data_IF_900856353859
#
_entry.id   IF_900856353859
#
_cell.length_a   1.000
_cell.length_b   1.000
_cell.length_c   1.000
_cell.angle_alpha   90.00
_cell.angle_beta   90.00
_cell.angle_gamma   90.00
#
_symmetry.space_group_name_H-M   'P 1'
#
loop_
_entity.id
_entity.type
_entity.pdbx_description
1 polymer ?
#
# COMPACT_ATOMS: atom_id res chain seq x y z
N UNK A 1 -39.40 30.36 -62.21
CA UNK A 1 -38.24 29.97 -61.60
C UNK A 1 -38.16 31.50 -61.15
N UNK A 2 -38.13 30.62 -59.44
CA UNK A 2 -37.16 29.94 -58.44
C UNK A 2 -37.35 30.30 -57.29
N UNK A 3 -37.81 29.57 -56.59
CA UNK A 3 -37.83 29.31 -55.08
C UNK A 3 -37.79 30.01 -54.07
N UNK A 4 -38.50 29.62 -52.98
CA UNK A 4 -38.31 30.06 -51.53
C UNK A 4 -39.34 29.52 -50.46
N UNK A 5 -38.87 28.46 -49.69
CA UNK A 5 -39.55 28.12 -48.87
C UNK A 5 -39.82 28.43 -47.30
N UNK A 6 -41.17 27.86 -46.58
CA UNK A 6 -41.21 28.42 -45.25
C UNK A 6 -41.63 27.19 -44.57
N UNK A 7 -40.77 26.61 -43.27
CA UNK A 7 -41.38 25.60 -42.37
C UNK A 7 -41.65 26.34 -41.02
N UNK A 8 -43.41 25.36 -41.20
CA UNK A 8 -44.34 25.38 -40.09
C UNK A 8 -43.74 24.97 -38.67
N UNK A 9 -43.98 25.86 -37.79
CA UNK A 9 -43.72 25.49 -36.22
C UNK A 9 -44.72 24.82 -35.48
N UNK A 10 -44.86 23.76 -34.88
CA UNK A 10 -45.30 23.51 -33.75
C UNK A 10 -45.08 23.35 -32.42
N UNK A 11 -45.89 23.78 -31.91
CA UNK A 11 -45.98 24.44 -30.38
C UNK A 11 -45.82 22.86 -29.28
N UNK A 12 -45.18 22.64 -28.65
CA UNK A 12 -45.22 21.28 -27.59
C UNK A 12 -44.35 22.16 -26.33
N UNK A 13 -45.70 22.35 -25.15
CA UNK A 13 -45.54 22.97 -23.94
C UNK A 13 -44.44 21.89 -22.48
N UNK A 14 -44.17 22.72 -21.72
CA UNK A 14 -44.28 22.35 -20.38
C UNK A 14 -42.81 20.99 -19.80
N UNK A 15 -42.40 21.80 -19.61
CA UNK A 15 -41.13 21.01 -18.79
C UNK A 15 -41.68 21.21 -17.02
N UNK A 16 -42.00 20.04 -17.09
CA UNK A 16 -42.31 19.60 -15.26
C UNK A 16 -41.67 19.04 -15.22
N UNK A 17 -40.77 19.02 -13.65
CA UNK A 17 -40.40 17.99 -12.90
C UNK A 17 -39.67 17.35 -12.95
N UNK A 18 -38.47 16.87 -12.68
CA UNK A 18 -37.43 16.03 -12.51
C UNK A 18 -37.62 15.61 -11.07
N UNK A 19 -38.52 14.46 -10.63
CA UNK A 19 -38.36 14.08 -9.19
C UNK A 19 -38.07 12.77 -9.49
N UNK A 20 -37.17 12.57 -8.27
CA UNK A 20 -37.06 10.61 -7.96
C UNK A 20 -35.65 10.43 -8.57
N UNK A 21 -34.59 10.34 -7.96
CA UNK A 21 -33.75 9.92 -7.65
C UNK A 21 -33.93 8.22 -6.74
N UNK A 22 -33.63 7.36 -7.39
CA UNK A 22 -33.96 5.56 -7.18
C UNK A 22 -33.62 5.39 -5.88
N UNK A 23 -35.01 4.56 -5.31
CA UNK A 23 -34.69 3.43 -4.10
C UNK A 23 -34.57 2.07 -4.40
N UNK A 24 -33.51 1.19 -4.59
CA UNK A 24 -33.72 0.14 -4.61
C UNK A 24 -32.08 -0.54 -4.41
N UNK A 25 -31.02 -0.74 -3.25
CA UNK A 25 -31.33 -1.80 -3.04
C UNK A 25 -30.45 -2.86 -3.44
N UNK A 26 -29.38 -2.70 -2.16
CA UNK A 26 -28.74 -4.16 -2.80
C UNK A 26 -27.74 -4.26 -0.97
N UNK A 27 -28.07 -4.82 -0.35
CA UNK A 27 -27.76 -4.92 1.31
C UNK A 27 -26.61 -6.41 0.94
N UNK A 28 -25.45 -6.08 0.33
CA UNK A 28 -24.30 -7.09 0.98
C UNK A 28 -23.41 -6.21 1.72
N UNK A 29 -23.05 -5.52 2.78
CA UNK A 29 -22.27 -5.25 3.70
C UNK A 29 -22.41 -6.27 5.25
N UNK A 30 -22.82 -7.40 4.42
CA UNK A 30 -22.55 -8.59 5.59
C UNK A 30 -21.09 -9.76 5.30
N UNK A 31 -20.41 -9.38 5.01
CA UNK A 31 -19.33 -10.58 4.53
C UNK A 31 -17.86 -9.65 4.32
N UNK A 32 -17.32 -8.30 4.50
CA UNK A 32 -15.99 -7.77 4.46
C UNK A 32 -15.21 -8.60 5.53
N UNK A 33 -16.24 -9.56 7.11
CA UNK A 33 -15.47 -10.29 7.75
C UNK A 33 -14.90 -11.62 7.88
N UNK A 34 -14.68 -12.16 6.58
CA UNK A 34 -14.63 -13.30 6.09
C UNK A 34 -13.10 -13.82 5.35
N UNK A 35 -12.41 -12.97 4.97
CA UNK A 35 -11.57 -12.74 4.28
C UNK A 35 -9.95 -11.71 4.73
N UNK A 36 -9.53 -12.37 5.82
CA UNK A 36 -8.43 -11.74 6.53
C UNK A 36 -8.01 -13.22 7.01
N UNK A 37 -6.99 -14.34 6.48
CA UNK A 37 -6.24 -15.16 6.92
C UNK A 37 -5.23 -14.26 8.24
N UNK A 38 -5.70 -14.10 9.11
CA UNK A 38 -4.17 -13.13 10.43
C UNK A 38 -3.15 -12.47 9.83
N UNK A 39 -3.37 -12.23 8.42
CA UNK A 39 -2.19 -11.24 8.23
C UNK A 39 -2.11 -10.07 8.87
N UNK A 40 -1.39 -9.14 8.83
CA UNK A 40 -0.97 -7.63 9.68
C UNK A 40 -1.84 -6.93 8.05
N UNK A 41 -2.30 -5.87 8.72
CA UNK A 41 -2.68 -4.57 7.99
C UNK A 41 -1.79 -4.32 7.67
N UNK A 42 -1.70 -4.45 5.81
CA UNK A 42 -0.56 -3.74 4.88
C UNK A 42 -1.26 -2.57 4.17
N UNK A 43 -0.45 -1.92 3.59
CA UNK A 43 -0.98 -1.24 1.99
C UNK A 43 -2.15 -1.87 1.29
N UNK A 44 -2.85 -0.99 0.78
CA UNK A 44 -3.50 -1.35 -0.16
C UNK A 44 -2.45 -1.91 -1.33
N UNK A 45 -2.99 -2.90 -2.35
CA UNK A 45 -2.62 -3.59 -3.66
C UNK A 45 -2.23 -2.36 -4.39
N UNK A 46 -1.04 -2.24 -4.62
CA UNK A 46 -0.43 -1.26 -5.87
C UNK A 46 0.34 0.25 -5.33
N UNK A 47 -0.26 0.42 -3.60
CA UNK A 47 0.59 1.43 -3.02
C UNK A 47 1.56 1.37 -2.12
N UNK A 48 1.76 -0.13 -1.73
CA UNK A 48 3.16 -0.32 -1.16
C UNK A 48 4.46 0.36 -1.73
N UNK A 49 4.67 0.72 -2.97
CA UNK A 49 5.70 1.33 -3.49
C UNK A 49 5.91 2.71 -3.80
N UNK A 50 5.22 3.23 -3.10
CA UNK A 50 4.60 4.94 -2.57
C UNK A 50 5.52 5.22 -1.68
N UNK A 51 5.86 4.29 -0.87
CA UNK A 51 6.69 4.23 0.42
C UNK A 51 7.81 3.81 0.20
N UNK A 52 8.67 3.57 -1.20
CA UNK A 52 9.77 2.95 -1.64
C UNK A 52 10.64 4.38 -2.49
N UNK A 53 10.81 5.12 -1.90
CA UNK A 53 11.92 6.42 -2.36
C UNK A 53 13.46 6.22 -3.28
N UNK A 54 13.30 6.43 -4.24
CA UNK A 54 14.07 5.88 -4.83
C UNK A 54 15.97 6.61 -3.85
N UNK A 55 15.65 7.64 -3.06
CA UNK A 55 16.84 8.11 -2.61
C UNK A 55 17.31 7.43 -0.81
N UNK A 56 16.29 6.60 -0.91
CA UNK A 56 16.39 5.75 0.50
C UNK A 56 16.74 3.95 0.38
N UNK A 57 16.42 3.68 -1.04
CA UNK A 57 16.36 2.05 -1.43
C UNK A 57 17.72 1.85 -0.94
N UNK A 58 18.96 2.25 -1.06
CA UNK A 58 20.20 2.00 -1.01
C UNK A 58 20.53 1.70 0.57
N UNK A 59 19.77 2.47 1.36
CA UNK A 59 20.44 2.53 2.62
C UNK A 59 19.43 1.48 3.44
N UNK A 60 17.78 1.62 2.60
CA UNK A 60 17.72 0.82 3.51
C UNK A 60 17.55 -0.78 2.81
N UNK A 61 17.87 -1.36 1.90
CA UNK A 61 18.47 -2.17 1.42
C UNK A 61 19.74 -3.10 2.23
N UNK A 62 19.91 -2.34 2.88
CA UNK A 62 21.71 -2.52 3.38
C UNK A 62 21.96 -3.94 4.05
N UNK A 63 20.93 -4.05 5.11
CA UNK A 63 20.83 -5.63 5.63
C UNK A 63 20.50 -6.37 5.54
N UNK A 64 19.70 -6.41 4.25
CA UNK A 64 19.38 -7.65 3.59
C UNK A 64 20.46 -8.01 2.28
N UNK A 65 21.39 -7.39 2.18
CA UNK A 65 22.27 -7.45 1.47
C UNK A 65 23.63 -7.83 3.03
N UNK A 66 23.94 -7.69 3.77
CA UNK A 66 24.59 -7.71 4.39
C UNK A 66 24.16 -9.60 5.37
N UNK A 67 22.76 -9.32 5.30
CA UNK A 67 22.12 -10.99 5.62
C UNK A 67 22.08 -12.16 4.57
N UNK A 68 22.34 -11.50 3.07
CA UNK A 68 22.48 -12.46 2.39
C UNK A 68 21.12 -12.75 1.02
N UNK A 69 20.30 -12.07 1.57
CA UNK A 69 18.57 -11.77 1.60
C UNK A 69 19.16 -11.62 -0.13
N UNK A 70 19.54 -10.35 0.06
CA UNK A 70 20.57 -9.41 -1.37
C UNK A 70 21.76 -9.69 -1.89
N UNK A 71 22.16 -9.65 -3.30
CA UNK A 71 23.55 -9.09 -3.13
C UNK A 71 23.88 -7.98 -3.66
N UNK A 72 25.08 -7.78 -3.58
CA UNK A 72 25.99 -6.24 -3.49
C UNK A 72 24.89 -5.60 -3.93
N UNK A 73 25.23 -4.15 -3.75
CA UNK A 73 24.10 -3.06 -4.55
C UNK A 73 24.27 -2.92 -6.06
N UNK A 74 23.51 -2.92 -6.55
CA UNK A 74 23.29 -2.71 -8.32
C UNK A 74 21.73 -2.17 -8.25
N UNK A 75 21.21 -1.84 -9.76
CA UNK A 75 20.10 -1.64 -10.18
C UNK A 75 19.21 -2.84 -10.44
N UNK A 76 19.79 -3.96 -10.68
CA UNK A 76 18.65 -5.03 -10.30
C UNK A 76 18.74 -5.13 -8.44
N UNK A 77 19.93 -5.04 -8.30
CA UNK A 77 19.10 -5.06 -6.29
C UNK A 77 18.17 -4.34 -6.10
N UNK A 78 18.18 -3.32 -6.42
CA UNK A 78 17.85 -1.96 -5.78
C UNK A 78 16.08 -2.33 -6.45
N UNK A 79 15.88 -2.96 -7.48
CA UNK A 79 14.30 -3.44 -8.28
C UNK A 79 14.15 -4.55 -7.31
N UNK A 80 14.94 -5.40 -7.26
CA UNK A 80 14.68 -7.06 -6.41
C UNK A 80 14.19 -6.49 -4.95
N UNK A 81 15.09 -5.45 -4.36
CA UNK A 81 13.99 -4.69 -3.16
C UNK A 81 13.04 -3.89 -3.02
N UNK A 82 12.76 -3.69 -4.40
CA UNK A 82 11.65 -2.98 -4.66
C UNK A 82 10.30 -3.90 -4.55
N UNK A 83 10.21 -4.81 -5.68
CA UNK A 83 9.65 -6.28 -5.82
C UNK A 83 9.47 -6.71 -3.77
N UNK A 84 10.54 -7.12 -3.34
CA UNK A 84 10.48 -7.91 -2.33
C UNK A 84 9.75 -7.17 -1.29
N UNK A 85 10.16 -5.60 -0.87
CA UNK A 85 9.40 -4.65 0.32
C UNK A 85 7.55 -4.16 -0.30
N UNK A 86 7.58 -4.30 -1.65
CA UNK A 86 6.37 -4.03 -1.77
C UNK A 86 5.33 -5.03 -1.36
N UNK A 87 5.85 -6.21 -1.47
CA UNK A 87 4.83 -7.28 -1.47
C UNK A 87 4.81 -7.83 0.40
N UNK A 88 5.69 -7.30 1.00
CA UNK A 88 5.67 -7.34 2.28
C UNK A 88 5.02 -6.01 2.81
N UNK A 89 4.70 -4.99 2.27
CA UNK A 89 4.31 -4.12 2.59
C UNK A 89 2.97 -4.42 2.14
N UNK A 90 2.50 -4.73 1.25
CA UNK A 90 0.83 -4.76 0.75
C UNK A 90 0.13 -5.89 1.27
N UNK A 91 1.14 -7.19 1.66
CA UNK A 91 0.41 -8.62 2.40
C UNK A 91 1.62 -9.37 3.18
N UNK A 92 1.26 -8.30 4.41
CA UNK A 92 2.40 -9.04 5.82
C UNK A 92 1.76 -9.98 6.56
N UNK A 93 2.78 -10.65 7.13
CA UNK A 93 2.48 -11.62 8.17
C UNK A 93 2.09 -11.14 9.38
N UNK A 94 2.54 -10.06 9.66
CA UNK A 94 2.23 -8.67 10.75
C UNK A 94 2.28 -7.57 10.69
N UNK A 95 2.11 -6.79 11.40
CA UNK A 95 2.37 -4.82 11.16
C UNK A 95 2.56 -5.07 13.26
N UNK A 96 3.71 -3.73 13.44
CA UNK A 96 3.58 -3.11 14.72
C UNK A 96 4.32 -2.06 14.43
N UNK A 97 3.97 -1.41 15.34
CA UNK A 97 4.70 -0.04 16.20
C UNK A 97 5.76 -0.07 16.59
N UNK A 98 6.65 1.04 16.53
CA UNK A 98 8.44 0.57 16.70
C UNK A 98 8.75 2.27 17.55
N UNK A 99 9.92 2.23 17.95
CA UNK A 99 10.82 3.45 18.01
C UNK A 99 12.29 3.28 17.99
N UNK A 100 12.67 3.76 16.56
CA UNK A 100 14.02 2.95 16.31
C UNK A 100 14.95 3.80 17.30
N UNK A 101 16.19 3.40 17.73
CA UNK A 101 17.11 3.61 19.16
C UNK A 101 17.55 5.45 18.35
N UNK A 102 17.38 6.59 17.58
CA UNK A 102 17.16 7.47 17.57
C UNK A 102 16.12 8.81 17.69
N UNK A 103 14.98 7.48 18.50
CA UNK A 103 13.97 8.36 18.71
C UNK A 103 12.92 8.48 17.67
N UNK A 104 12.77 7.75 16.10
CA UNK A 104 11.64 7.89 15.25
C UNK A 104 11.07 7.12 15.24
N UNK A 105 9.83 7.25 15.68
CA UNK A 105 8.33 5.90 15.41
C UNK A 105 8.42 5.65 14.18
N UNK A 106 8.18 4.27 13.84
CA UNK A 106 7.92 3.41 12.81
C UNK A 106 7.17 2.63 13.10
N UNK A 107 6.42 2.41 11.51
CA UNK A 107 5.71 1.22 11.35
C UNK A 107 6.45 -0.10 10.85
N UNK A 108 6.71 -1.18 11.31
CA UNK A 108 6.90 -2.72 11.19
C UNK A 108 5.66 -3.43 10.51
N UNK A 109 6.48 -3.90 9.03
CA UNK A 109 5.51 -5.17 8.18
C UNK A 109 6.61 -6.20 8.25
N UNK A 110 5.74 -7.14 9.30
CA UNK A 110 6.81 -8.49 8.90
C UNK A 110 6.50 -9.18 7.98
N UNK A 111 7.14 -9.95 7.17
CA UNK A 111 6.95 -10.90 6.26
C UNK A 111 8.16 -11.96 6.03
N UNK A 112 8.07 -12.53 5.12
CA UNK A 112 9.36 -13.35 4.89
C UNK A 112 9.76 -13.26 3.19
N UNK A 113 11.10 -13.63 2.98
CA UNK A 113 11.64 -13.73 2.06
C UNK A 113 13.11 -14.97 2.42
N UNK A 114 13.00 -15.65 1.34
CA UNK A 114 14.18 -16.96 0.85
C UNK A 114 14.11 -17.53 2.45
N UNK A 115 12.79 -17.51 3.24
CA UNK A 115 12.74 -18.90 4.41
C UNK A 115 13.14 -18.09 5.26
N UNK A 116 13.40 -16.45 5.57
CA UNK A 116 14.00 -15.97 6.39
C UNK A 116 12.35 -14.50 6.99
N UNK A 117 12.56 -14.80 8.42
CA UNK A 117 11.86 -13.25 8.54
C UNK A 117 12.41 -12.07 8.10
N UNK A 118 11.48 -11.21 7.94
CA UNK A 118 12.36 -9.99 7.20
C UNK A 118 11.27 -8.41 7.85
N UNK A 119 12.05 -7.48 8.27
CA UNK A 119 10.76 -6.10 8.65
C UNK A 119 11.28 -5.38 7.42
N UNK A 120 10.29 -4.81 7.36
CA UNK A 120 10.34 -3.34 6.50
C UNK A 120 9.80 -2.40 7.67
N UNK A 121 10.74 -1.43 7.98
CA UNK A 121 10.09 -0.18 8.33
C UNK A 121 9.64 0.50 7.47
N UNK A 122 8.42 1.55 7.90
CA UNK A 122 8.04 3.22 7.78
C UNK A 122 8.21 3.81 8.61
N UNK A 123 8.54 5.00 8.65
CA UNK A 123 8.50 6.36 9.24
C UNK A 123 6.88 6.51 9.42
N UNK A 124 6.58 6.76 10.92
CA UNK A 124 5.42 7.23 11.04
C UNK A 124 4.85 8.75 10.94
N UNK A 125 6.43 9.21 11.14
CA UNK A 125 6.00 10.80 11.93
C UNK A 125 7.65 11.60 11.16
N UNK A 126 7.44 13.14 11.07
CA UNK A 126 8.67 13.89 10.81
C UNK A 126 9.01 14.31 9.18
N UNK A 127 10.12 14.62 9.07
CA UNK A 127 10.12 15.10 7.27
C UNK A 127 10.38 13.44 6.22
N UNK A 128 10.54 12.54 6.96
CA UNK A 128 10.07 11.31 6.06
C UNK A 128 8.84 10.64 6.53
N UNK A 129 7.81 11.39 6.65
CA UNK A 129 6.37 10.46 6.74
C UNK A 129 6.16 9.43 5.83
N UNK A 130 5.98 8.60 5.74
CA UNK A 130 5.46 7.47 4.63
C UNK A 130 6.54 7.13 4.08
N UNK A 131 7.56 7.38 4.57
CA UNK A 131 8.76 6.93 3.28
C UNK A 131 9.40 5.56 4.18
N UNK A 132 10.23 4.35 3.43
CA UNK A 132 10.92 3.38 4.15
C UNK A 132 11.85 3.63 5.02
N UNK A 133 12.04 3.84 6.48
CA UNK A 133 12.92 3.72 6.57
C UNK A 133 14.54 3.11 6.48
N UNK A 134 14.09 1.40 7.01
CA UNK A 134 15.10 0.99 7.05
C UNK A 134 14.64 -0.95 7.03
N UNK A 135 15.17 -1.78 6.26
CA UNK A 135 14.86 -3.45 6.14
C UNK A 135 15.87 -4.10 7.16
N UNK A 136 15.47 -5.09 8.11
CA UNK A 136 16.29 -5.81 8.35
C UNK A 136 15.57 -7.42 8.67
N UNK A 137 16.62 -8.57 8.71
CA UNK A 137 16.07 -9.39 9.33
C UNK A 137 16.52 -9.49 10.76
N UNK A 138 15.12 -10.13 11.48
CA UNK A 138 15.39 -9.44 12.46
C UNK A 138 15.53 -11.09 13.54
N UNK A 139 16.66 -11.33 14.62
CA UNK A 139 16.86 -12.03 15.69
C UNK A 139 15.82 -11.97 16.27
N UNK A 140 15.47 -13.68 16.86
CA UNK A 140 14.23 -14.47 18.11
C UNK A 140 14.19 -13.14 19.03
N UNK A 141 15.39 -12.82 19.57
CA UNK A 141 14.49 -12.11 20.72
C UNK A 141 14.22 -10.32 20.14
N UNK A 142 14.49 -10.39 18.91
CA UNK A 142 13.84 -8.74 18.34
C UNK A 142 12.10 -9.00 18.08
N UNK A 143 12.26 -10.47 17.51
CA UNK A 143 10.89 -10.81 17.16
C UNK A 143 10.23 -11.19 18.72
N UNK A 144 10.66 -11.53 19.81
CA UNK A 144 9.93 -11.68 20.86
C UNK A 144 9.43 -10.82 21.67
N UNK A 145 10.69 -9.68 21.52
CA UNK A 145 10.12 -7.93 22.19
C UNK A 145 8.90 -6.95 21.47
N UNK A 146 8.53 -7.53 19.92
CA UNK A 146 7.57 -7.32 19.49
C UNK A 146 5.96 -7.93 19.34
N UNK A 147 6.62 -9.21 19.97
CA UNK A 147 5.56 -10.22 20.31
C UNK A 147 5.31 -11.91 19.53
N UNK A 148 6.09 -11.56 18.28
CA UNK A 148 6.20 -12.43 17.72
C UNK A 148 7.09 -13.83 17.76
N UNK A 149 6.82 -14.85 18.17
CA UNK A 149 7.54 -16.44 18.39
C UNK A 149 8.28 -16.94 17.28
#
# INVERSE_FOLDING_TARGET
>A
VVLAAAPFIPSIGGLKALGKAASHGDEIVKGAEAIASRGGIGFAKGLGQTALTPRRLQHASRHLIESGILSNWSKATGQRFVELATRILEKPTATFDHVLRGGQAVKGFLGKADGKDVVIFIFKEGKYAGEIATSIVPNPAQLAKWGFR
#
